data_IF_069778079018
#
_entry.id   IF_069778079018
#
_cell.length_a   1.000
_cell.length_b   1.000
_cell.length_c   1.000
_cell.angle_alpha   90.00
_cell.angle_beta   90.00
_cell.angle_gamma   90.00
#
_symmetry.space_group_name_H-M   'P 1'
#
loop_
_entity.id
_entity.type
_entity.pdbx_description
1 polymer ?
#
# COMPACT_ATOMS: atom_id res chain seq x y z
N UNK A 1 -8.09 -28.01 22.74
CA UNK A 1 -7.94 -27.03 22.51
C UNK A 1 -9.17 -25.95 21.81
N UNK A 2 -10.17 -25.35 22.49
CA UNK A 2 -11.44 -24.61 21.58
C UNK A 2 -10.53 -23.68 21.29
N UNK A 3 -10.51 -23.34 20.36
CA UNK A 3 -10.54 -21.87 19.65
C UNK A 3 -11.73 -20.81 19.17
N UNK A 4 -11.88 -19.95 19.66
CA UNK A 4 -12.81 -18.79 19.74
C UNK A 4 -12.91 -17.90 18.50
N UNK A 5 -13.11 -17.95 17.53
CA UNK A 5 -12.87 -17.14 16.18
C UNK A 5 -14.00 -15.85 16.40
N UNK A 6 -14.28 -14.65 16.75
CA UNK A 6 -15.39 -13.96 16.56
C UNK A 6 -14.80 -12.92 15.71
N UNK A 7 -15.30 -12.51 14.38
CA UNK A 7 -15.29 -11.94 13.14
C UNK A 7 -15.74 -10.39 13.49
N UNK A 8 -15.01 -9.09 13.15
CA UNK A 8 -15.01 -7.88 13.24
C UNK A 8 -16.93 -7.45 12.94
N UNK A 9 -17.29 -8.40 11.62
CA UNK A 9 -18.84 -8.79 11.00
C UNK A 9 -19.93 -8.02 12.25
N UNK A 10 -19.82 -8.54 13.60
CA UNK A 10 -20.21 -8.77 14.74
C UNK A 10 -20.88 -6.91 14.87
N UNK A 11 -19.33 -6.37 15.12
CA UNK A 11 -19.40 -5.13 15.85
C UNK A 11 -20.03 -4.12 14.65
N UNK A 12 -20.09 -4.70 13.43
CA UNK A 12 -20.53 -3.28 12.07
C UNK A 12 -22.32 -3.17 12.16
N UNK A 13 -22.57 -4.00 12.70
CA UNK A 13 -24.37 -3.64 13.40
C UNK A 13 -24.37 -2.65 14.24
N UNK A 14 -23.35 -2.64 15.20
CA UNK A 14 -23.90 -1.38 16.00
C UNK A 14 -22.17 0.00 16.26
N UNK A 15 -21.56 0.03 15.11
CA UNK A 15 -20.60 0.49 14.95
C UNK A 15 -20.81 1.86 13.70
N UNK A 16 -20.18 2.98 13.54
CA UNK A 16 -20.57 3.59 12.74
C UNK A 16 -20.09 3.01 10.92
N UNK A 17 -20.30 3.87 10.24
CA UNK A 17 -19.35 2.60 8.91
C UNK A 17 -18.00 3.09 8.38
N UNK A 18 -17.22 2.55 7.89
CA UNK A 18 -15.92 2.14 8.00
C UNK A 18 -15.47 2.08 6.92
N UNK A 19 -14.80 3.01 6.25
CA UNK A 19 -14.39 2.64 4.57
C UNK A 19 -13.22 3.24 4.42
N UNK A 20 -12.57 2.27 3.72
CA UNK A 20 -11.15 1.83 3.36
C UNK A 20 -10.47 2.17 1.95
N UNK A 21 -9.89 3.07 2.01
CA UNK A 21 -9.04 3.60 0.84
C UNK A 21 -7.56 3.44 0.50
N UNK A 22 -7.34 2.12 -0.24
CA UNK A 22 -5.94 1.91 -0.52
C UNK A 22 -5.69 3.29 -2.08
N UNK A 23 -4.85 3.95 -1.69
CA UNK A 23 -3.90 5.31 -2.66
C UNK A 23 -2.48 4.47 -2.93
N UNK A 24 -2.81 4.29 -4.57
CA UNK A 24 -1.75 4.29 -4.92
C UNK A 24 -1.13 5.33 -6.05
N UNK A 25 0.31 6.01 -4.99
CA UNK A 25 0.48 7.28 -5.32
C UNK A 25 1.60 6.95 -6.23
N UNK A 26 1.61 7.58 -6.96
CA UNK A 26 2.48 8.18 -8.55
C UNK A 26 3.88 8.31 -7.62
N UNK A 27 5.05 7.64 -8.18
CA UNK A 27 6.12 8.28 -7.78
C UNK A 27 6.92 9.52 -8.19
N UNK A 28 7.04 10.11 -7.41
CA UNK A 28 7.80 11.37 -8.17
C UNK A 28 8.60 11.54 -8.60
N UNK A 29 9.73 12.40 -9.40
CA UNK A 29 10.99 11.87 -10.21
C UNK A 29 12.48 11.81 -8.83
N UNK A 30 12.41 12.20 -7.62
CA UNK A 30 13.28 12.29 -6.56
C UNK A 30 13.42 10.53 -5.75
N UNK A 31 11.85 10.18 -6.01
CA UNK A 31 11.84 8.99 -5.85
C UNK A 31 12.43 7.99 -6.86
N UNK A 32 11.95 8.45 -8.17
CA UNK A 32 12.28 7.47 -8.93
C UNK A 32 13.75 7.58 -9.29
N UNK A 33 14.92 8.45 -9.06
CA UNK A 33 15.96 8.40 -9.26
C UNK A 33 16.34 7.94 -8.04
N UNK A 34 16.20 8.38 -6.76
CA UNK A 34 16.73 7.16 -5.49
C UNK A 34 16.80 5.65 -5.44
N UNK A 35 15.22 5.42 -6.18
CA UNK A 35 15.32 4.02 -6.27
C UNK A 35 16.15 2.78 -7.38
N UNK A 36 16.22 4.09 -8.46
CA UNK A 36 17.18 3.88 -9.63
C UNK A 36 18.57 3.62 -9.31
N UNK A 37 18.89 4.65 -8.57
CA UNK A 37 20.09 4.27 -7.79
C UNK A 37 20.25 3.31 -6.70
N UNK A 38 19.33 3.04 -6.19
CA UNK A 38 19.81 1.97 -5.11
C UNK A 38 19.93 0.66 -5.90
N UNK A 39 19.40 0.25 -7.07
CA UNK A 39 19.09 -0.98 -7.70
C UNK A 39 20.09 -0.68 -8.85
N UNK A 40 21.24 0.53 -9.27
CA UNK A 40 22.04 0.58 -10.01
C UNK A 40 23.39 0.27 -8.81
N UNK A 41 23.10 -0.28 -7.63
CA UNK A 41 24.52 -0.68 -6.74
C UNK A 41 25.18 -1.67 -6.97
N UNK A 42 26.12 -1.65 -6.76
CA UNK A 42 27.33 -2.71 -7.52
C UNK A 42 26.74 -4.88 -6.83
N UNK A 43 26.77 -4.38 -5.34
CA UNK A 43 26.19 -5.20 -4.35
C UNK A 43 24.95 -5.78 -5.07
N UNK A 44 24.11 -5.58 -5.89
CA UNK A 44 22.73 -5.72 -6.21
C UNK A 44 22.63 -7.63 -6.87
N UNK A 45 23.76 -7.85 -7.53
CA UNK A 45 24.40 -8.76 -7.52
C UNK A 45 24.41 -10.26 -6.78
N UNK A 46 25.28 -9.18 -5.58
CA UNK A 46 25.31 -10.64 -4.66
C UNK A 46 24.13 -10.81 -3.50
N UNK A 47 22.99 -9.29 -3.91
CA UNK A 47 21.88 -9.33 -2.78
C UNK A 47 20.54 -10.74 -3.07
N UNK A 48 20.94 -10.88 -4.34
CA UNK A 48 19.69 -12.28 -4.54
C UNK A 48 20.59 -13.56 -4.07
N UNK A 49 21.73 -13.44 -3.70
CA UNK A 49 22.14 -14.55 -2.55
C UNK A 49 22.42 -15.05 -1.40
N UNK A 50 22.47 -13.49 -0.67
CA UNK A 50 22.24 -13.38 0.44
C UNK A 50 21.16 -12.56 0.82
N UNK A 51 20.23 -13.05 2.67
CA UNK A 51 18.92 -12.94 2.85
C UNK A 51 19.24 -11.86 3.86
N UNK A 52 20.15 -11.53 4.59
CA UNK A 52 20.51 -10.01 5.36
C UNK A 52 20.85 -9.22 4.05
N UNK A 53 21.30 -9.22 3.17
CA UNK A 53 21.46 -7.90 2.12
C UNK A 53 20.23 -7.71 1.80
N UNK A 54 19.69 -8.56 1.40
CA UNK A 54 17.93 -8.45 0.87
C UNK A 54 17.02 -7.54 1.84
N UNK A 55 17.16 -7.96 3.37
CA UNK A 55 16.25 -7.24 4.03
C UNK A 55 16.83 -6.12 4.11
N UNK A 56 18.24 -5.40 4.32
CA UNK A 56 18.55 -4.00 4.11
C UNK A 56 18.27 -3.40 3.05
N UNK A 57 18.60 -4.32 1.46
CA UNK A 57 17.36 -3.03 0.41
C UNK A 57 16.38 -3.14 0.47
N UNK A 58 15.46 -3.94 1.04
CA UNK A 58 14.14 -3.92 1.09
C UNK A 58 13.77 -2.56 2.57
N UNK A 59 14.41 -2.53 3.32
CA UNK A 59 14.25 -1.20 4.33
C UNK A 59 14.67 0.33 3.29
N UNK A 60 16.00 -0.04 2.67
CA UNK A 60 16.40 1.11 1.56
C UNK A 60 15.01 1.82 0.51
N UNK A 61 14.61 0.77 0.30
CA UNK A 61 13.76 1.01 -0.40
C UNK A 61 12.62 1.33 0.20
N UNK A 62 11.92 1.05 1.06
CA UNK A 62 10.87 1.26 1.85
C UNK A 62 10.92 2.87 2.50
N UNK A 63 12.11 3.19 3.20
CA UNK A 63 12.54 4.52 2.42
C UNK A 63 12.28 5.63 1.49
N UNK A 64 12.76 5.03 0.73
CA UNK A 64 12.64 6.00 -0.45
C UNK A 64 10.92 5.88 -1.01
N UNK A 65 9.82 4.76 -0.70
CA UNK A 65 8.58 4.89 -0.76
C UNK A 65 7.77 6.17 0.06
N UNK A 66 8.38 5.98 1.47
CA UNK A 66 8.17 7.12 2.16
C UNK A 66 8.89 8.25 2.24
N UNK A 67 9.97 9.00 2.03
CA UNK A 67 10.68 9.65 1.30
C UNK A 67 12.09 9.42 1.31
N UNK A 68 13.16 10.04 0.17
CA UNK A 68 13.60 10.27 -0.18
C UNK A 68 14.82 10.25 1.18
N UNK A 69 14.56 11.72 1.72
CA UNK A 69 15.32 12.47 2.70
C UNK A 69 15.45 11.30 3.98
N UNK A 70 14.75 9.99 3.90
CA UNK A 70 14.75 9.04 4.98
C UNK A 70 15.66 8.86 5.20
N UNK A 71 16.96 8.68 3.60
CA UNK A 71 17.89 7.61 3.31
C UNK A 71 19.29 9.02 3.75
N UNK A 72 19.52 10.20 4.31
CA UNK A 72 20.17 10.93 4.76
C UNK A 72 20.58 10.98 5.81
N UNK A 73 21.66 10.57 5.81
CA UNK A 73 23.32 9.99 7.45
C UNK A 73 22.32 11.59 8.16
N UNK A 74 22.15 10.84 9.12
CA UNK A 74 22.36 11.34 10.62
C UNK A 74 23.73 11.80 11.05
N UNK A 75 24.45 12.51 11.56
CA UNK A 75 26.04 12.35 11.68
C UNK A 75 26.15 11.68 13.25
N UNK A 76 25.73 10.55 13.44
CA UNK A 76 25.81 9.79 14.67
C UNK A 76 26.68 8.76 14.24
N UNK A 77 27.62 8.01 14.99
CA UNK A 77 29.30 7.40 14.83
C UNK A 77 28.64 6.36 14.58
N UNK A 78 27.66 5.44 14.94
CA UNK A 78 27.24 4.39 15.59
C UNK A 78 26.13 4.04 14.47
N UNK A 79 26.55 3.19 13.32
CA UNK A 79 25.74 2.24 12.50
C UNK A 79 26.69 0.99 12.54
N UNK A 80 25.75 -0.29 12.94
CA UNK A 80 26.29 -1.77 13.37
C UNK A 80 27.29 -2.15 12.49
N UNK A 81 26.33 -2.19 11.12
CA UNK A 81 26.75 -2.78 9.43
C UNK A 81 27.28 -1.45 8.59
N UNK A 82 28.28 -1.17 8.13
CA UNK A 82 29.13 -0.56 7.46
C UNK A 82 28.76 -0.36 5.79
N UNK A 83 28.53 -1.98 5.02
CA UNK A 83 28.78 -2.44 3.91
C UNK A 83 28.16 -2.25 2.72
N UNK A 84 26.57 -1.66 2.95
CA UNK A 84 25.84 -0.83 2.18
C UNK A 84 25.44 0.57 2.81
N UNK A 85 25.79 1.20 3.50
CA UNK A 85 25.33 2.28 4.42
C UNK A 85 26.47 3.36 3.08
N UNK A 86 28.04 2.61 3.29
CA UNK A 86 29.19 3.81 2.72
C UNK A 86 28.61 3.94 1.30
N UNK A 87 27.65 3.20 0.69
CA UNK A 87 27.11 3.38 -0.66
C UNK A 87 26.13 4.48 -1.41
N UNK A 88 25.10 4.72 -0.18
CA UNK A 88 24.33 5.97 0.35
C UNK A 88 25.07 7.16 -0.29
N UNK A 89 25.98 7.16 0.04
CA UNK A 89 27.19 8.29 -0.75
C UNK A 89 26.68 8.49 -2.36
N UNK A 90 26.53 7.39 -2.92
CA UNK A 90 25.84 7.60 -4.43
C UNK A 90 24.41 8.83 -5.01
N UNK A 91 23.65 8.84 -3.82
CA UNK A 91 22.44 9.43 -3.91
C UNK A 91 22.69 10.76 -3.85
N UNK A 92 22.80 11.34 -5.35
CA UNK A 92 22.67 13.08 -5.23
C UNK A 92 22.54 13.94 -3.31
N UNK A 93 23.33 14.34 -2.91
CA UNK A 93 22.71 15.15 -1.65
C UNK A 93 21.27 15.80 -1.96
N UNK A 94 21.40 16.70 -3.57
CA UNK A 94 20.55 17.73 -3.60
C UNK A 94 19.27 17.03 -3.74
N UNK A 95 19.07 15.86 -4.12
CA UNK A 95 17.92 14.89 -4.07
C UNK A 95 17.28 14.64 -2.58
N UNK A 96 18.16 15.09 -1.49
CA UNK A 96 17.82 14.64 -0.40
C UNK A 96 17.60 15.67 0.75
N UNK A 97 18.10 16.87 0.10
CA UNK A 97 17.42 18.09 0.35
C UNK A 97 16.52 19.06 0.00
N UNK A 98 15.96 18.54 -0.99
CA UNK A 98 14.57 18.38 -1.59
C UNK A 98 13.61 18.74 -0.54
N UNK A 99 12.44 19.58 -0.59
CA UNK A 99 11.64 19.55 0.38
C UNK A 99 10.50 18.09 0.64
N UNK A 100 10.49 17.50 1.53
CA UNK A 100 9.72 16.33 2.02
C UNK A 100 8.57 16.15 0.92
N UNK A 101 7.51 17.40 0.64
CA UNK A 101 6.40 17.79 0.24
C UNK A 101 6.70 17.35 -1.52
N UNK A 102 7.41 18.12 -1.60
CA UNK A 102 8.18 18.02 -3.15
C UNK A 102 8.51 16.69 -3.58
N UNK A 103 9.80 15.94 -2.70
CA UNK A 103 10.49 14.52 -3.04
C UNK A 103 9.64 13.18 -2.69
N UNK A 104 8.88 13.45 -1.72
CA UNK A 104 7.52 12.37 -1.48
C UNK A 104 6.08 12.75 -1.88
N UNK A 105 5.57 11.52 -3.00
CA UNK A 105 4.08 11.18 -3.06
C UNK A 105 3.07 11.23 -1.94
N UNK A 106 3.29 10.17 -1.37
CA UNK A 106 2.87 9.72 0.02
C UNK A 106 2.45 11.29 0.62
N UNK A 107 3.54 11.90 1.06
CA UNK A 107 3.71 13.19 1.97
C UNK A 107 2.72 14.34 1.40
N UNK A 108 3.09 14.37 0.34
CA UNK A 108 2.35 15.14 -0.87
C UNK A 108 0.55 15.37 -0.48
N UNK A 109 0.14 14.28 -0.65
CA UNK A 109 -1.10 13.50 -0.62
C UNK A 109 -1.67 13.92 0.87
N UNK A 110 -1.16 13.18 1.84
CA UNK A 110 -0.81 13.75 3.47
C UNK A 110 -0.95 15.13 3.49
N UNK A 111 -0.18 15.83 3.13
CA UNK A 111 -0.38 17.45 3.19
C UNK A 111 -1.44 17.97 2.73
N UNK A 112 -2.07 17.78 1.46
CA UNK A 112 -3.35 18.19 1.07
C UNK A 112 -4.66 17.98 1.72
N UNK A 113 -4.53 16.99 2.02
CA UNK A 113 -5.55 16.14 3.54
C UNK A 113 -5.43 16.33 4.37
N UNK A 114 -4.68 16.68 4.92
CA UNK A 114 -4.56 17.70 6.44
C UNK A 114 -4.93 18.97 6.17
N UNK A 115 -4.57 19.95 5.31
CA UNK A 115 -4.82 21.52 4.76
C UNK A 115 -6.32 21.48 5.06
N UNK A 116 -6.73 20.44 3.63
CA UNK A 116 -8.58 20.45 3.84
C UNK A 116 -9.26 20.18 4.84
N UNK A 117 -8.72 18.68 5.85
CA UNK A 117 -9.49 18.96 6.94
C UNK A 117 -9.11 19.67 8.21
N UNK A 118 -8.29 20.44 8.53
CA UNK A 118 -7.89 21.27 9.30
C UNK A 118 -8.73 22.92 8.95
N UNK A 119 -8.74 22.99 7.59
CA UNK A 119 -9.59 24.29 7.07
C UNK A 119 -11.04 23.85 7.17
N UNK A 120 -11.70 23.13 6.83
CA UNK A 120 -13.00 22.70 6.69
C UNK A 120 -13.84 21.44 7.61
N UNK A 121 -12.96 21.55 8.14
CA UNK A 121 -13.81 20.22 9.43
C UNK A 121 -13.14 20.36 10.99
N UNK A 122 -13.64 19.66 11.35
CA UNK A 122 -12.97 19.48 13.01
C UNK A 122 -12.55 18.01 13.27
N UNK A 123 -12.54 17.41 12.46
CA UNK A 123 -11.84 16.26 12.59
C UNK A 123 -10.79 15.76 13.18
N UNK A 124 -10.38 14.89 13.68
CA UNK A 124 -9.06 14.48 14.46
C UNK A 124 -8.76 13.13 13.64
N UNK A 125 -6.92 12.78 13.33
CA UNK A 125 -7.01 12.19 12.78
C UNK A 125 -5.32 11.11 13.41
N UNK A 126 -5.50 10.23 13.05
CA UNK A 126 -4.50 9.44 13.71
C UNK A 126 -3.20 8.72 12.33
N UNK A 127 -2.09 9.02 12.53
CA UNK A 127 -1.45 8.99 11.27
C UNK A 127 -0.19 7.45 12.07
N UNK A 128 -0.21 6.48 11.47
CA UNK A 128 0.36 4.91 11.83
C UNK A 128 1.39 5.28 10.90
N UNK A 129 2.61 4.94 11.45
CA UNK A 129 3.89 4.18 10.78
C UNK A 129 4.62 2.98 11.41
N UNK A 130 5.26 2.36 10.72
CA UNK A 130 5.93 1.04 11.48
C UNK A 130 7.06 2.21 11.90
N UNK A 131 8.10 3.00 11.24
CA UNK A 131 9.29 3.52 10.93
C UNK A 131 9.17 4.71 12.17
N UNK A 132 10.22 4.88 13.42
CA UNK A 132 10.17 6.01 13.90
C UNK A 132 10.30 7.29 13.80
N UNK A 133 11.88 7.24 12.66
CA UNK A 133 12.50 8.18 11.49
C UNK A 133 10.90 8.68 11.04
N UNK A 134 10.52 7.88 9.92
CA UNK A 134 9.26 8.21 9.37
C UNK A 134 8.20 9.55 9.92
N UNK A 135 8.06 9.17 11.59
CA UNK A 135 7.06 9.28 12.27
C UNK A 135 7.85 10.73 12.84
N UNK A 136 9.28 10.96 12.88
CA UNK A 136 9.92 11.97 12.75
C UNK A 136 9.91 13.10 11.85
N UNK A 137 9.60 12.40 10.37
CA UNK A 137 9.14 13.27 9.56
C UNK A 137 8.06 14.04 9.49
N UNK A 138 7.24 13.19 9.68
CA UNK A 138 5.24 13.66 9.89
C UNK A 138 5.42 14.54 11.21
N UNK A 139 5.78 14.77 12.10
CA UNK A 139 6.17 15.24 13.35
C UNK A 139 6.54 16.45 12.92
N UNK A 140 7.49 16.82 12.30
CA UNK A 140 8.14 18.11 11.60
C UNK A 140 7.21 18.64 10.77
N UNK A 141 6.69 17.75 9.63
CA UNK A 141 5.41 18.43 8.29
C UNK A 141 4.59 18.58 9.71
N UNK A 142 3.43 18.56 10.42
CA UNK A 142 2.24 18.92 10.90
C UNK A 142 3.01 20.09 12.13
N UNK A 143 3.91 20.22 12.39
CA UNK A 143 4.75 21.45 12.80
C UNK A 143 4.41 22.81 12.14
N UNK A 144 4.92 21.99 10.92
CA UNK A 144 5.67 23.51 9.76
C UNK A 144 3.99 23.75 9.21
N UNK A 145 2.75 23.04 9.83
CA UNK A 145 1.71 23.61 9.19
C UNK A 145 0.82 24.05 10.58
N UNK A 146 1.71 24.49 11.68
CA UNK A 146 1.06 24.75 12.86
C UNK A 146 -0.25 23.35 13.67
N UNK A 147 -0.35 22.64 13.09
CA UNK A 147 -0.83 21.59 13.18
C UNK A 147 -0.69 20.71 14.73
N UNK A 148 -1.37 20.77 15.92
CA UNK A 148 -0.99 20.27 17.20
C UNK A 148 -1.05 18.86 17.21
N UNK A 149 0.37 18.04 17.98
CA UNK A 149 -0.28 16.70 17.69
C UNK A 149 0.37 15.98 18.53
N UNK A 150 -0.06 14.79 19.13
CA UNK A 150 0.47 14.04 20.25
C UNK A 150 1.54 12.65 19.40
N UNK A 151 2.14 11.95 20.02
CA UNK A 151 3.06 10.99 19.53
C UNK A 151 3.09 9.87 20.84
N UNK A 152 2.70 8.36 20.50
CA UNK A 152 2.90 7.46 20.93
C UNK A 152 3.82 6.27 20.29
N UNK A 153 5.57 6.12 20.82
CA UNK A 153 5.71 5.10 20.01
C UNK A 153 6.47 3.84 20.99
N UNK A 154 7.60 3.28 21.06
CA UNK A 154 8.60 2.39 21.92
C UNK A 154 9.11 2.95 22.83
N UNK A 155 9.07 4.16 22.57
CA UNK A 155 10.20 5.32 23.68
C UNK A 155 9.02 5.79 24.62
N UNK A 156 7.75 5.79 24.40
CA UNK A 156 7.14 6.60 25.49
C UNK A 156 6.64 5.35 26.40
N UNK A 157 7.08 6.30 27.97
CA UNK A 157 6.69 5.41 28.92
C UNK A 157 5.36 4.85 29.18
N UNK A 158 5.80 3.70 29.60
CA UNK A 158 3.80 3.30 29.61
C UNK A 158 3.09 3.66 30.89
N UNK A 159 3.57 4.55 31.97
CA UNK A 159 2.42 5.58 32.83
C UNK A 159 2.20 6.80 32.01
N UNK A 160 2.69 7.12 31.00
CA UNK A 160 2.09 8.37 30.10
C UNK A 160 1.00 8.22 28.99
N UNK A 161 1.63 6.92 28.73
CA UNK A 161 0.53 6.01 27.16
C UNK A 161 -0.84 6.71 27.20
N UNK A 162 -1.69 6.07 28.88
CA UNK A 162 -2.92 6.26 28.82
C UNK A 162 -3.36 8.23 28.84
N UNK A 163 -2.56 9.00 29.55
CA UNK A 163 -2.81 10.24 29.44
C UNK A 163 -2.47 11.14 28.10
N UNK A 164 -1.57 10.36 27.24
CA UNK A 164 -1.71 10.95 26.08
C UNK A 164 -3.31 10.73 25.16
N UNK A 165 -2.99 9.31 25.38
CA UNK A 165 -4.80 8.55 24.74
C UNK A 165 -6.01 9.86 25.60
N UNK A 166 -5.95 9.70 26.69
CA UNK A 166 -7.22 10.78 27.28
C UNK A 166 -7.28 12.07 26.42
N UNK A 167 -6.17 12.66 26.76
CA UNK A 167 -5.78 13.96 26.00
C UNK A 167 -6.33 14.07 24.85
N UNK A 168 -5.49 13.41 24.09
CA UNK A 168 -6.48 13.38 22.58
C UNK A 168 -7.79 13.00 22.69
N UNK A 169 -8.15 11.89 22.91
CA UNK A 169 -10.10 11.50 23.03
C UNK A 169 -10.91 13.12 23.44
N UNK A 170 -10.02 13.04 24.60
CA UNK A 170 -11.38 14.45 25.26
C UNK A 170 -10.83 15.67 24.82
N UNK A 171 -9.99 16.71 24.01
CA UNK A 171 -9.78 17.64 23.62
C UNK A 171 -10.33 17.92 22.31
N UNK A 172 -10.42 18.99 21.75
CA UNK A 172 -10.77 19.78 20.66
C UNK A 172 -9.91 19.65 19.44
N UNK A 173 -9.95 19.20 18.17
CA UNK A 173 -9.44 19.07 17.21
C UNK A 173 -7.56 20.14 17.47
N UNK A 174 -8.23 21.33 17.65
CA UNK A 174 -7.33 22.91 17.74
C UNK A 174 -6.17 22.53 18.81
N UNK A 175 -6.65 21.28 19.67
CA UNK A 175 -5.27 21.45 20.92
C UNK A 175 -4.85 20.47 20.35
N UNK A 176 -5.31 19.54 19.67
CA UNK A 176 -4.87 18.10 19.87
C UNK A 176 -5.22 17.39 18.25
N UNK A 177 -4.90 17.77 17.14
CA UNK A 177 -5.49 17.52 16.00
C UNK A 177 -4.88 16.11 15.28
N UNK A 178 -3.85 16.07 15.39
CA UNK A 178 -3.16 14.52 14.95
C UNK A 178 -2.74 13.52 15.79
N UNK A 179 -2.58 12.57 16.17
CA UNK A 179 -1.96 11.59 16.98
C UNK A 179 -0.89 10.72 15.96
N UNK A 180 0.15 10.66 16.08
CA UNK A 180 1.44 10.03 15.22
C UNK A 180 1.11 8.57 16.24
N UNK A 181 0.96 7.50 15.37
CA UNK A 181 1.19 6.27 16.76
C UNK A 181 2.76 5.25 15.91
N UNK A 182 3.25 4.80 16.58
CA UNK A 182 4.26 3.54 15.43
C UNK A 182 2.90 2.20 15.82
N UNK A 183 3.43 1.68 14.51
CA UNK A 183 2.54 0.20 14.29
C UNK A 183 2.53 -0.56 16.07
N UNK A 184 3.55 -0.98 16.25
CA UNK A 184 4.43 -2.01 16.81
C UNK A 184 4.17 -1.11 18.78
N UNK A 185 3.93 -0.32 18.68
CA UNK A 185 4.04 0.37 20.12
C UNK A 185 2.75 0.31 20.64
N UNK A 186 1.28 -0.08 19.84
CA UNK A 186 -0.09 -0.16 20.07
C UNK A 186 -0.38 -1.76 20.78
N UNK A 187 0.42 -2.29 21.03
CA UNK A 187 0.18 -4.06 21.87
C UNK A 187 -0.70 -3.54 23.41
N UNK A 188 -1.04 -2.46 23.66
CA UNK A 188 -1.60 -2.32 25.08
C UNK A 188 -2.97 -2.34 24.83
N UNK A 189 -3.89 -2.11 23.77
CA UNK A 189 -5.13 -2.05 23.94
C UNK A 189 -5.53 -1.13 23.71
N UNK A 190 -4.66 -0.19 23.32
CA UNK A 190 -5.46 1.27 23.30
C UNK A 190 -6.24 1.92 22.20
N UNK A 191 -7.16 2.93 23.06
CA UNK A 191 -8.41 3.09 22.30
C UNK A 191 -8.41 4.81 21.48
N UNK A 192 -8.57 4.76 20.33
CA UNK A 192 -8.39 6.36 19.67
C UNK A 192 -9.73 6.96 19.35
N UNK A 193 -10.59 6.72 19.96
CA UNK A 193 -11.95 7.12 19.05
C UNK A 193 -12.28 8.57 19.13
N UNK A 194 -11.58 9.38 19.10
CA UNK A 194 -11.50 10.66 19.34
C UNK A 194 -11.33 11.31 17.40
N UNK A 195 -10.57 10.25 17.24
CA UNK A 195 -10.24 10.25 15.53
C UNK A 195 -11.81 9.50 14.82
N UNK A 196 -11.31 10.11 13.56
CA UNK A 196 -12.63 9.61 12.59
C UNK A 196 -11.84 9.57 11.73
N UNK A 197 -10.18 9.60 11.37
CA UNK A 197 -9.40 9.35 9.88
C UNK A 197 -8.45 8.84 10.47
N UNK A 198 -7.66 7.38 10.11
CA UNK A 198 -7.02 6.78 10.13
C UNK A 198 -5.54 6.76 8.84
N UNK A 199 -4.51 6.97 8.59
CA UNK A 199 -3.83 7.38 7.55
C UNK A 199 -2.60 5.85 8.05
N UNK A 200 -2.65 4.97 7.48
CA UNK A 200 -1.71 3.76 7.34
C UNK A 200 -0.44 4.68 6.03
N UNK A 201 0.52 5.26 6.81
CA UNK A 201 1.63 5.82 5.85
C UNK A 201 2.35 4.86 5.04
N UNK A 202 2.79 4.06 5.89
CA UNK A 202 3.56 2.57 5.06
C UNK A 202 2.58 1.07 5.33
N UNK A 203 3.15 0.12 4.97
CA UNK A 203 2.34 -1.33 5.07
C UNK A 203 3.82 -2.10 5.83
N UNK A 204 3.11 -3.09 6.75
CA UNK A 204 4.14 -3.91 7.57
C UNK A 204 3.97 -5.14 6.60
N UNK A 205 4.56 -6.39 6.94
CA UNK A 205 4.72 -7.58 5.85
C UNK A 205 3.02 -8.36 6.61
N UNK A 206 3.07 -8.23 8.04
CA UNK A 206 2.05 -8.92 8.66
C UNK A 206 0.39 -7.71 8.23
N UNK A 207 -0.35 -8.56 7.64
CA UNK A 207 -1.31 -8.15 7.66
C UNK A 207 -2.70 -7.76 8.73
N UNK A 208 -1.87 -8.66 9.88
CA UNK A 208 -2.52 -8.00 11.17
C UNK A 208 -2.18 -7.06 12.32
N UNK A 209 -0.88 -6.52 11.69
CA UNK A 209 -0.57 -5.09 12.37
C UNK A 209 -1.43 -4.18 12.02
N UNK A 210 -1.85 -3.81 10.71
CA UNK A 210 -2.28 -2.73 10.03
C UNK A 210 -3.82 -3.23 10.60
N UNK A 211 -4.97 -4.32 10.65
CA UNK A 211 -5.93 -4.44 11.28
C UNK A 211 -5.85 -4.05 12.29
N UNK A 212 -5.19 -4.10 13.50
CA UNK A 212 -5.49 -3.85 14.94
C UNK A 212 -4.43 -2.36 15.13
N UNK A 213 -3.87 -1.84 14.14
CA UNK A 213 -4.24 -0.38 13.97
C UNK A 213 -5.53 0.10 13.47
N UNK A 214 -5.75 -0.08 12.40
CA UNK A 214 -7.11 0.26 11.96
C UNK A 214 -8.39 0.21 13.31
N UNK A 215 -8.44 -1.49 14.17
CA UNK A 215 -8.95 -1.74 15.48
C UNK A 215 -8.80 -0.31 15.94
N UNK A 216 -8.11 0.41 16.27
CA UNK A 216 -7.90 1.56 17.62
C UNK A 216 -8.84 2.43 17.54
N UNK A 217 -9.45 2.65 16.10
CA UNK A 217 -10.50 3.71 15.95
C UNK A 217 -11.70 3.39 15.55
N UNK A 218 -11.67 2.69 14.88
CA UNK A 218 -13.16 1.64 14.54
C UNK A 218 -13.42 0.47 15.88
N UNK A 219 -13.71 1.47 16.88
CA UNK A 219 -14.00 0.65 18.06
C UNK A 219 -15.12 0.99 18.99
N UNK A 220 -15.78 0.72 20.13
CA UNK A 220 -17.11 0.82 20.78
C UNK A 220 -16.23 1.80 21.57
N UNK A 221 -17.79 3.19 21.47
CA UNK A 221 -17.43 4.36 22.17
C UNK A 221 -17.28 5.38 20.70
N UNK A 222 -16.83 4.90 19.13
CA UNK A 222 -16.85 5.77 18.02
C UNK A 222 -18.84 6.20 17.65
N UNK A 223 -18.34 7.21 17.58
CA UNK A 223 -19.99 8.23 17.05
C UNK A 223 -19.75 8.52 15.40
N UNK A 224 -18.39 8.83 15.00
CA UNK A 224 -18.61 9.35 13.76
C UNK A 224 -18.36 7.97 12.29
N UNK A 225 -18.67 8.06 11.25
CA UNK A 225 -18.32 7.36 10.23
C UNK A 225 -16.69 6.97 10.54
N UNK A 226 -15.96 6.44 9.87
CA UNK A 226 -14.66 5.77 10.20
C UNK A 226 -13.93 6.00 8.68
N UNK A 227 -12.83 6.48 8.43
CA UNK A 227 -12.34 6.50 7.20
C UNK A 227 -10.91 6.28 7.24
N UNK A 228 -10.42 5.19 6.55
CA UNK A 228 -9.07 4.33 6.42
C UNK A 228 -8.14 4.95 5.10
N UNK A 229 -7.35 5.74 5.07
CA UNK A 229 -6.47 5.64 3.89
C UNK A 229 -5.20 5.07 4.42
N UNK A 230 -4.59 4.00 3.30
CA UNK A 230 -3.42 3.14 2.74
C UNK A 230 -2.86 3.87 1.72
N UNK A 231 -1.82 4.27 2.02
CA UNK A 231 -0.21 5.22 0.94
C UNK A 231 0.49 4.00 0.99
N UNK A 232 0.24 3.92 -0.76
CA UNK A 232 1.24 2.83 -1.35
C UNK A 232 1.74 3.93 -2.24
N UNK A 233 3.40 3.27 -2.72
CA UNK A 233 4.03 3.88 -4.00
C UNK A 233 3.60 2.91 -4.96
N UNK A 234 2.90 3.25 -5.80
CA UNK A 234 2.36 2.72 -6.98
C UNK A 234 4.07 2.09 -7.53
N UNK A 235 4.05 0.94 -8.08
CA UNK A 235 4.69 0.33 -8.95
C UNK A 235 6.00 0.33 -8.41
N UNK A 236 6.40 0.36 -7.30
CA UNK A 236 7.16 0.02 -6.42
C UNK A 236 6.99 -1.01 -4.89
N UNK A 237 8.20 -1.24 -4.30
CA UNK A 237 7.99 -2.50 -3.20
C UNK A 237 6.68 -2.55 -2.13
N UNK A 238 6.15 -1.08 -1.95
CA UNK A 238 5.01 -0.93 -1.38
C UNK A 238 4.03 -1.88 -1.74
N UNK A 239 3.58 -1.75 -2.88
CA UNK A 239 2.55 -2.20 -3.73
C UNK A 239 2.76 -3.67 -3.86
N UNK A 240 3.86 -4.05 -4.02
CA UNK A 240 4.17 -5.94 -3.88
C UNK A 240 4.05 -6.41 -2.47
N UNK A 241 4.60 -5.29 -1.46
CA UNK A 241 4.12 -5.89 0.66
C UNK A 241 2.33 -5.92 -0.09
N UNK A 242 1.82 -4.76 -0.17
CA UNK A 242 0.64 -4.74 0.00
C UNK A 242 -0.48 -5.90 -1.11
N UNK A 243 0.03 -7.04 -2.61
CA UNK A 243 -0.04 -7.84 -2.82
C UNK A 243 -0.24 -9.36 -1.91
N UNK A 244 1.35 -8.87 -1.38
CA UNK A 244 1.64 -10.31 -0.68
C UNK A 244 0.78 -10.36 0.63
N UNK A 245 0.36 -8.81 1.41
CA UNK A 245 -0.39 -9.15 2.54
C UNK A 245 -2.01 -9.91 2.21
N UNK A 246 -2.65 -9.12 1.12
CA UNK A 246 -3.91 -9.90 0.42
C UNK A 246 -3.81 -10.74 0.31
N UNK A 247 -2.69 -11.60 -0.72
CA UNK A 247 -2.79 -13.29 -0.92
C UNK A 247 -2.72 -13.41 0.25
N UNK A 248 -2.02 -13.85 1.30
CA UNK A 248 -1.70 -13.53 3.00
C UNK A 248 -3.13 -14.03 3.42
N UNK A 249 -4.18 -13.18 3.59
CA UNK A 249 -5.38 -13.21 3.78
C UNK A 249 -6.27 -14.01 3.22
N UNK A 250 -6.50 -13.64 1.82
CA UNK A 250 -7.35 -15.21 1.60
C UNK A 250 -6.79 -16.16 1.73
N UNK A 251 -5.63 -16.60 1.67
CA UNK A 251 -5.12 -17.88 2.03
C UNK A 251 -5.71 -18.51 3.35
N UNK A 252 -5.51 -17.63 4.38
CA UNK A 252 -5.60 -17.74 6.00
C UNK A 252 -7.43 -17.73 6.16
N UNK A 253 -7.88 -17.34 5.08
CA UNK A 253 -9.47 -17.77 5.18
C UNK A 253 -9.82 -18.78 4.70
N UNK A 254 -8.87 -19.44 3.66
CA UNK A 254 -8.97 -20.85 3.02
C UNK A 254 -8.67 -21.49 3.60
N UNK A 255 -7.21 -21.66 4.75
CA UNK A 255 -6.74 -22.53 5.10
C UNK A 255 -7.28 -22.83 6.54
N UNK A 256 -7.66 -24.34 7.08
CA UNK A 256 -7.40 -24.74 8.35
C UNK A 256 -6.71 -25.87 8.12
N UNK A 257 -5.40 -25.42 8.26
CA UNK A 257 -4.37 -26.88 7.63
C UNK A 257 -2.48 -26.23 8.06
N UNK A 258 -2.31 -26.60 8.92
CA UNK A 258 -1.20 -26.32 9.80
C UNK A 258 0.10 -26.22 8.81
N UNK A 259 -0.08 -25.61 7.48
CA UNK A 259 1.27 -25.20 6.86
C UNK A 259 2.47 -24.04 7.76
N UNK A 260 3.50 -24.37 8.16
CA UNK A 260 4.05 -23.11 8.82
C UNK A 260 4.53 -22.03 7.78
N UNK A 261 4.92 -21.09 8.00
CA UNK A 261 4.93 -19.42 7.40
C UNK A 261 6.60 -20.15 6.72
N UNK A 262 6.90 -20.05 5.46
CA UNK A 262 7.73 -19.95 4.41
C UNK A 262 7.95 -18.33 4.88
N UNK A 263 9.29 -18.28 5.72
CA UNK A 263 9.84 -16.82 5.88
C UNK A 263 10.73 -16.68 4.88
N UNK A 264 11.17 -17.27 3.83
CA UNK A 264 12.09 -16.62 2.92
C UNK A 264 11.50 -16.38 1.46
N UNK A 265 12.24 -15.45 0.69
CA UNK A 265 11.91 -15.32 -0.83
C UNK A 265 12.47 -15.97 -1.42
N UNK A 266 11.75 -16.58 -3.08
CA UNK A 266 12.30 -16.79 -3.91
C UNK A 266 13.62 -16.12 -4.90
N UNK A 267 14.48 -16.89 -5.32
CA UNK A 267 15.36 -15.52 -6.00
C UNK A 267 14.49 -14.66 -7.43
N UNK A 268 13.46 -15.72 -7.78
CA UNK A 268 12.82 -14.90 -8.39
C UNK A 268 11.59 -13.76 -7.74
N UNK A 269 11.26 -14.23 -6.79
CA UNK A 269 10.43 -13.35 -5.70
C UNK A 269 11.51 -11.88 -5.21
N UNK A 270 12.45 -12.21 -5.04
CA UNK A 270 13.44 -11.09 -4.82
C UNK A 270 13.27 -10.51 -5.84
N UNK A 271 13.77 -10.83 -7.00
CA UNK A 271 13.73 -10.11 -8.57
C UNK A 271 12.86 -9.09 -8.58
N UNK A 272 11.15 -9.72 -8.49
CA UNK A 272 10.07 -8.64 -8.82
C UNK A 272 10.12 -8.09 -7.66
N UNK A 273 10.45 -8.08 -6.30
CA UNK A 273 10.26 -6.95 -5.38
C UNK A 273 11.09 -5.82 -5.61
N UNK A 274 12.51 -5.99 -5.93
CA UNK A 274 13.21 -5.05 -6.72
C UNK A 274 13.58 -4.31 -7.87
N UNK A 275 11.75 -4.35 -8.34
CA UNK A 275 11.36 -3.76 -9.68
C UNK A 275 11.07 -2.37 -9.12
N UNK A 276 10.60 -1.14 -10.27
CA UNK A 276 10.30 -0.32 -10.56
C UNK A 276 9.05 0.10 -11.23
N UNK A 277 7.95 -0.32 -11.58
CA UNK A 277 6.94 -0.26 -12.76
C UNK A 277 6.43 0.81 -12.34
N UNK A 278 6.76 1.84 -13.69
CA UNK A 278 6.74 3.23 -14.37
C UNK A 278 5.68 3.00 -15.28
N UNK A 279 5.29 1.68 -15.52
CA UNK A 279 3.94 1.76 -17.52
C UNK A 279 3.09 1.40 -17.04
N UNK A 280 2.20 1.24 -15.77
CA UNK A 280 1.08 0.71 -15.20
C UNK A 280 0.70 2.00 -14.44
N UNK A 281 -0.11 2.10 -14.11
CA UNK A 281 -1.51 3.10 -13.22
C UNK A 281 -1.32 2.59 -11.74
N UNK A 282 -1.28 1.06 -11.87
CA UNK A 282 -1.65 0.03 -11.12
C UNK A 282 -1.37 -1.54 -10.93
N UNK A 283 -0.26 -1.47 -11.27
CA UNK A 283 -0.09 -3.61 -11.18
C UNK A 283 -0.87 -4.46 -10.25
N UNK A 284 -1.86 -3.87 -9.31
CA UNK A 284 -2.37 -4.81 -8.25
C UNK A 284 -3.72 -4.83 -9.05
N UNK A 285 -4.47 -4.11 -9.89
CA UNK A 285 -5.58 -3.67 -11.30
C UNK A 285 -5.22 -4.55 -12.16
N UNK A 286 -3.81 -4.73 -12.80
CA UNK A 286 -3.83 -5.30 -13.32
C UNK A 286 -3.30 -6.85 -13.54
N UNK A 287 -2.84 -7.15 -12.20
CA UNK A 287 -2.65 -8.44 -11.87
C UNK A 287 -3.93 -8.82 -11.05
N UNK A 288 -5.21 -8.29 -10.93
CA UNK A 288 -6.11 -8.92 -10.50
C UNK A 288 -7.20 -9.17 -12.05
N UNK A 289 -6.76 -8.67 -13.12
CA UNK A 289 -7.52 -8.91 -14.77
C UNK A 289 -9.00 -8.15 -14.93
N UNK A 290 -9.23 -7.40 -13.57
CA UNK A 290 -10.26 -6.69 -13.76
C UNK A 290 -10.64 -6.27 -14.76
N UNK A 291 -12.27 -6.12 -15.65
CA UNK A 291 -12.48 -5.57 -16.29
C UNK A 291 -13.59 -4.59 -16.54
N UNK A 292 -13.61 -4.24 -15.15
CA UNK A 292 -14.08 -2.68 -14.66
C UNK A 292 -13.61 -1.81 -15.36
N UNK A 293 -14.97 -0.10 -15.60
CA UNK A 293 -13.98 0.72 -16.27
C UNK A 293 -13.62 1.80 -15.88
N UNK A 294 -12.78 1.29 -14.57
CA UNK A 294 -11.80 1.92 -13.05
C UNK A 294 -12.72 3.57 -13.13
N UNK A 295 -14.11 3.26 -13.28
CA UNK A 295 -14.70 4.88 -12.38
C UNK A 295 -15.61 4.63 -11.53
N UNK A 296 -15.45 3.33 -10.64
CA UNK A 296 -16.27 3.27 -9.36
C UNK A 296 -17.36 2.70 -9.26
N UNK A 297 -17.68 2.49 -10.47
CA UNK A 297 -19.07 1.03 -10.69
C UNK A 297 -18.79 -0.54 -9.89
N UNK A 298 -19.45 -0.87 -9.34
CA UNK A 298 -19.13 -2.25 -9.04
C UNK A 298 -18.92 -3.10 -10.01
N UNK A 299 -17.25 -3.85 -9.48
CA UNK A 299 -16.75 -4.73 -10.76
C UNK A 299 -17.35 -5.95 -10.92
N UNK A 300 -18.22 -6.32 -10.02
CA UNK A 300 -19.20 -7.06 -9.93
C UNK A 300 -20.75 -7.46 -10.60
N UNK A 301 -20.75 -5.93 -10.93
CA UNK A 301 -21.98 -5.61 -11.70
C UNK A 301 -22.30 -5.95 -13.00
N UNK A 302 -23.01 -6.43 -13.40
CA UNK A 302 -23.35 -7.53 -14.50
C UNK A 302 -23.09 -6.27 -15.61
N UNK A 303 -22.20 -6.59 -16.47
CA UNK A 303 -22.02 -5.24 -17.33
C UNK A 303 -22.87 -5.14 -18.61
N UNK A 304 -23.81 -4.07 -18.82
CA UNK A 304 -24.32 -4.11 -19.95
C UNK A 304 -23.77 -3.17 -20.60
N UNK A 305 -23.13 -3.92 -21.10
CA UNK A 305 -22.68 -3.81 -23.24
C UNK A 305 -22.49 -4.80 -24.13
N UNK A 306 -22.86 -5.54 -24.80
CA UNK A 306 -22.81 -6.35 -25.74
C UNK A 306 -21.37 -6.53 -25.93
N UNK A 307 -21.13 -8.21 -25.87
CA UNK A 307 -20.95 -9.39 -26.62
C UNK A 307 -21.05 -10.35 -25.99
N UNK A 308 -22.25 -11.51 -25.52
CA UNK A 308 -21.81 -12.65 -24.96
C UNK A 308 -21.21 -14.04 -25.99
N UNK A 309 -19.96 -13.67 -25.87
CA UNK A 309 -19.45 -15.47 -26.48
C UNK A 309 -19.54 -15.87 -25.58
N UNK A 310 -20.36 -16.94 -25.42
CA UNK A 310 -20.58 -18.06 -24.04
C UNK A 310 -18.82 -19.07 -24.61
N UNK A 311 -18.52 -19.23 -24.12
CA UNK A 311 -17.32 -20.40 -23.59
C UNK A 311 -18.00 -20.56 -22.32
N UNK A 312 -18.70 -21.63 -23.19
CA UNK A 312 -19.07 -22.86 -21.67
C UNK A 312 -17.81 -23.83 -21.66
N UNK A 313 -16.60 -23.64 -20.07
CA UNK A 313 -16.34 -24.52 -20.03
C UNK A 313 -17.01 -25.05 -18.52
N UNK A 314 -16.66 -26.12 -19.06
CA UNK A 314 -17.09 -27.69 -18.26
C UNK A 314 -16.26 -27.84 -17.39
N UNK A 315 -16.82 -27.41 -15.76
CA UNK A 315 -15.57 -27.58 -14.37
C UNK A 315 -15.47 -29.16 -14.70
N UNK A 316 -13.97 -29.34 -14.40
CA UNK A 316 -13.61 -30.37 -13.98
C UNK A 316 -12.48 -29.85 -12.57
N UNK A 317 -13.42 -30.14 -11.19
CA UNK A 317 -12.82 -29.80 -9.86
C UNK A 317 -11.02 -30.79 -9.99
N UNK A 318 -10.17 -30.88 -9.91
CA UNK A 318 -8.96 -31.30 -10.01
C UNK A 318 -7.90 -30.59 -9.09
N UNK A 319 -8.23 -30.95 -7.69
CA UNK A 319 -7.29 -30.64 -6.51
C UNK A 319 -5.74 -30.19 -6.62
N UNK A 320 -5.34 -29.27 -6.68
CA UNK A 320 -3.58 -28.93 -6.72
C UNK A 320 -2.90 -29.41 -5.75
N UNK A 321 -2.52 -30.59 -5.61
CA UNK A 321 -1.79 -30.67 -4.88
C UNK A 321 -0.48 -30.58 -4.93
N UNK A 322 0.28 -29.52 -4.06
CA UNK A 322 0.97 -28.30 -3.90
C UNK A 322 2.59 -29.50 -4.07
N UNK A 323 3.09 -30.34 -4.71
CA UNK A 323 4.42 -30.56 -4.81
C UNK A 323 4.24 -31.74 -6.01
N UNK A 324 3.83 -31.09 -7.29
CA UNK A 324 4.39 -31.50 -8.57
C UNK A 324 5.82 -31.10 -8.72
N UNK A 325 6.71 -31.92 -8.85
CA UNK A 325 8.26 -31.07 -8.78
C UNK A 325 7.82 -30.62 -10.54
N UNK A 326 8.22 -29.70 -10.91
CA UNK A 326 7.63 -29.18 -12.44
C UNK A 326 9.29 -29.68 -13.20
N UNK A 327 8.93 -30.46 -14.00
CA UNK A 327 9.61 -30.65 -15.19
C UNK A 327 9.38 -29.13 -15.90
N UNK A 328 10.57 -28.96 -16.93
CA UNK A 328 10.37 -27.83 -18.19
C UNK A 328 9.37 -28.64 -19.01
N UNK A 329 8.51 -28.05 -19.65
CA UNK A 329 7.75 -28.16 -20.74
C UNK A 329 8.65 -28.27 -21.93
N UNK A 330 8.00 -29.41 -21.97
CA UNK A 330 8.89 -30.32 -23.19
C UNK A 330 8.90 -29.11 -24.52
N UNK A 331 9.58 -28.74 -25.03
CA UNK A 331 9.90 -27.72 -26.41
C UNK A 331 9.69 -29.33 -27.25
N UNK A 332 9.23 -28.82 -28.07
CA UNK A 332 10.06 -29.47 -29.93
C UNK A 332 11.31 -28.85 -29.95
N UNK A 333 12.64 -30.00 -30.13
CA UNK A 333 14.18 -29.78 -30.19
C UNK A 333 14.10 -28.43 -31.75
N UNK A 334 14.18 -27.82 -31.50
CA UNK A 334 15.18 -26.83 -32.10
C UNK A 334 16.75 -27.09 -32.25
N UNK A 335 17.32 -26.80 -33.82
CA UNK A 335 18.68 -26.59 -33.36
C UNK A 335 19.10 -25.76 -32.59
N UNK A 336 20.27 -25.99 -31.67
CA UNK A 336 20.99 -25.04 -30.79
C UNK A 336 21.32 -23.55 -31.20
N UNK A 337 20.92 -22.93 -31.78
CA UNK A 337 21.69 -21.68 -32.27
C UNK A 337 20.76 -20.53 -30.94
N UNK A 338 21.74 -19.44 -30.90
CA UNK A 338 21.75 -18.63 -29.74
C UNK A 338 20.39 -17.66 -30.08
N UNK A 339 19.78 -17.75 -31.23
CA UNK A 339 18.35 -17.47 -31.31
C UNK A 339 17.67 -17.74 -30.90
N UNK A 340 17.29 -19.53 -31.23
CA UNK A 340 16.26 -20.29 -30.87
C UNK A 340 16.63 -20.63 -29.43
N UNK A 341 17.57 -20.64 -28.62
CA UNK A 341 17.69 -20.69 -27.23
C UNK A 341 17.35 -19.49 -26.46
N UNK A 342 17.28 -18.20 -27.22
CA UNK A 342 16.90 -16.93 -26.82
C UNK A 342 15.24 -17.04 -26.54
N UNK A 343 14.99 -17.57 -28.00
CA UNK A 343 13.40 -17.83 -28.36
C UNK A 343 12.49 -18.90 -27.00
N UNK A 344 13.23 -19.59 -27.23
CA UNK A 344 12.77 -20.93 -26.25
C UNK A 344 12.88 -20.03 -24.41
N UNK A 345 13.38 -19.22 -24.04
CA UNK A 345 13.44 -19.03 -23.03
C UNK A 345 12.81 -17.94 -22.61
N UNK A 346 12.62 -17.02 -23.49
CA UNK A 346 11.55 -16.07 -23.54
C UNK A 346 10.21 -16.77 -23.50
N UNK A 347 9.70 -17.84 -23.95
CA UNK A 347 8.57 -18.42 -23.98
C UNK A 347 8.43 -18.85 -22.90
N UNK A 348 9.22 -19.66 -21.98
CA UNK A 348 9.54 -19.95 -20.45
C UNK A 348 8.98 -18.83 -19.21
N UNK A 349 9.61 -17.74 -19.63
CA UNK A 349 9.35 -16.62 -18.95
C UNK A 349 8.03 -16.05 -19.20
N UNK A 350 7.98 -15.91 -20.16
CA UNK A 350 6.25 -15.53 -20.43
C UNK A 350 5.11 -17.08 -19.81
N UNK A 351 5.52 -18.06 -19.91
CA UNK A 351 4.68 -19.16 -19.48
C UNK A 351 4.83 -19.03 -18.04
N UNK A 352 5.97 -19.13 -17.15
CA UNK A 352 6.32 -18.77 -15.77
C UNK A 352 4.99 -17.25 -15.22
N UNK A 353 4.97 -16.20 -16.29
CA UNK A 353 5.33 -15.02 -15.91
C UNK A 353 3.19 -14.84 -15.72
N UNK A 354 2.81 -15.98 -16.69
CA UNK A 354 1.42 -16.09 -16.79
C UNK A 354 0.69 -17.04 -15.84
N UNK A 355 1.84 -18.06 -15.73
CA UNK A 355 1.00 -19.13 -14.38
C UNK A 355 0.97 -17.87 -13.02
N UNK A 356 2.22 -17.37 -12.60
CA UNK A 356 1.96 -16.60 -11.37
C UNK A 356 1.12 -15.54 -11.44
N UNK A 357 0.67 -15.06 -12.52
CA UNK A 357 -0.58 -14.25 -12.95
C UNK A 357 -1.58 -14.44 -12.00
N UNK A 358 -2.08 -15.59 -12.88
CA UNK A 358 -2.88 -16.51 -12.45
C UNK A 358 -3.22 -16.74 -11.19
N UNK A 359 -2.48 -17.57 -10.62
CA UNK A 359 -2.15 -17.63 -9.06
C UNK A 359 -2.39 -16.53 -8.15
N UNK A 360 -1.54 -15.65 -8.57
CA UNK A 360 -2.29 -13.85 -7.84
C UNK A 360 -3.28 -13.35 -8.06
N UNK A 361 -3.64 -13.64 -9.52
CA UNK A 361 -5.49 -12.96 -9.50
C UNK A 361 -6.21 -14.10 -9.10
N UNK A 362 -6.38 -15.30 -8.56
CA UNK A 362 -7.11 -16.29 -7.65
C UNK A 362 -7.28 -15.31 -6.24
N UNK A 363 -5.97 -15.25 -5.80
CA UNK A 363 -5.87 -15.36 -4.04
C UNK A 363 -5.39 -13.89 -3.85
N UNK A 364 -6.02 -13.03 -5.11
CA UNK A 364 -6.66 -11.45 -4.74
C UNK A 364 -7.86 -11.35 -4.74
N UNK A 365 -8.89 -12.12 -5.01
CA UNK A 365 -10.47 -12.02 -5.26
C UNK A 365 -10.93 -11.18 -4.28
N UNK A 366 -10.62 -11.00 -3.11
CA UNK A 366 -10.85 -9.88 -1.72
C UNK A 366 -11.11 -8.58 -2.66
N UNK A 367 -9.97 -8.13 -3.56
CA UNK A 367 -10.02 -6.99 -3.89
C UNK A 367 -11.11 -6.49 -4.98
N UNK A 368 -11.98 -7.50 -5.67
CA UNK A 368 -12.90 -7.32 -6.19
C UNK A 368 -13.92 -6.60 -5.58
N UNK A 369 -14.05 -6.68 -4.31
CA UNK A 369 -15.10 -5.96 -3.29
C UNK A 369 -14.67 -4.39 -3.13
N UNK A 370 -13.88 -4.26 -3.76
CA UNK A 370 -13.34 -2.72 -3.65
C UNK A 370 -14.23 -1.95 -4.89
N UNK A 371 -14.65 -0.55 -5.32
CA UNK A 371 -15.07 0.18 -5.69
C UNK A 371 -13.03 0.37 -6.72
N UNK A 372 -13.26 0.10 -8.46
CA UNK A 372 -11.87 0.87 -8.65
C UNK A 372 -12.11 2.17 -9.45
N UNK A 373 -10.88 2.75 -9.36
CA UNK A 373 -11.12 3.96 -9.96
C UNK A 373 -9.71 4.36 -10.21
N UNK A 374 -9.31 4.38 -11.26
CA UNK A 374 -8.84 5.72 -12.04
C UNK A 374 -8.43 7.01 -12.20
N UNK A 375 -7.87 7.73 -11.33
CA UNK A 375 -7.67 8.99 -11.21
C UNK A 375 -7.63 10.00 -12.33
N UNK A 376 -7.42 9.08 -13.53
CA UNK A 376 -6.96 10.10 -14.62
C UNK A 376 -8.79 10.87 -15.17
N UNK A 377 -9.92 10.31 -15.22
CA UNK A 377 -10.86 10.55 -15.24
C UNK A 377 -11.28 11.85 -15.09
N UNK A 378 -10.52 12.27 -13.38
CA UNK A 378 -10.90 13.51 -12.47
C UNK A 378 -10.17 14.75 -13.86
N UNK A 379 -9.40 14.37 -14.70
CA UNK A 379 -8.73 15.13 -15.46
C UNK A 379 -9.63 15.66 -16.92
N UNK A 380 -10.39 14.79 -17.04
CA UNK A 380 -11.24 14.53 -18.53
C UNK A 380 -12.78 15.36 -18.50
N UNK A 381 -12.83 16.13 -17.03
CA UNK A 381 -13.69 17.23 -16.42
C UNK A 381 -13.38 18.11 -17.03
N UNK A 382 -12.16 18.87 -17.29
CA UNK A 382 -11.47 19.79 -17.47
C UNK A 382 -12.05 20.38 -18.69
N UNK A 383 -12.39 19.15 -19.89
CA UNK A 383 -12.14 19.42 -21.27
C UNK A 383 -13.34 19.16 -22.16
N UNK A 384 -14.17 18.62 -21.41
CA UNK A 384 -15.45 17.96 -22.07
C UNK A 384 -16.63 17.95 -21.66
N UNK A 385 -17.39 18.94 -21.99
CA UNK A 385 -18.85 18.95 -21.37
C UNK A 385 -20.47 18.08 -21.91
N UNK A 386 -20.10 16.31 -22.00
CA UNK A 386 -20.58 15.37 -22.28
C UNK A 386 -21.64 15.09 -21.21
N UNK A 387 -23.02 14.50 -21.40
CA UNK A 387 -23.91 14.24 -20.39
C UNK A 387 -23.04 12.87 -19.60
N UNK A 388 -22.27 12.11 -20.41
CA UNK A 388 -22.13 10.64 -20.13
C UNK A 388 -21.46 10.96 -19.09
N UNK A 389 -20.02 11.58 -19.54
CA UNK A 389 -19.12 12.18 -18.70
C UNK A 389 -19.85 12.77 -17.03
N UNK A 390 -20.71 13.20 -17.20
CA UNK A 390 -21.40 14.14 -16.00
C UNK A 390 -21.55 12.83 -14.93
N UNK A 391 -22.63 12.12 -15.97
CA UNK A 391 -23.11 10.61 -14.48
C UNK A 391 -22.00 9.82 -13.85
N UNK A 392 -21.07 9.40 -14.60
CA UNK A 392 -19.93 8.74 -14.19
C UNK A 392 -19.04 9.27 -13.20
N UNK A 393 -18.76 10.93 -13.34
CA UNK A 393 -18.61 11.69 -12.06
C UNK A 393 -19.24 11.44 -10.98
N UNK A 394 -20.58 11.78 -10.97
CA UNK A 394 -21.78 11.55 -9.87
C UNK A 394 -21.36 9.71 -9.42
N UNK A 395 -21.38 9.27 -10.24
CA UNK A 395 -21.29 7.42 -9.79
C UNK A 395 -19.53 7.19 -9.36
N UNK A 396 -18.50 8.18 -9.38
CA UNK A 396 -17.35 8.15 -8.68
C UNK A 396 -17.42 9.39 -7.44
N UNK A 397 -18.17 10.21 -7.59
CA UNK A 397 -18.17 11.02 -5.86
C UNK A 397 -19.30 9.83 -5.16
N UNK A 398 -20.21 9.05 -5.11
CA UNK A 398 -20.83 8.27 -4.48
C UNK A 398 -20.55 7.29 -4.54
N UNK A 399 -18.85 6.67 -4.84
CA UNK A 399 -18.57 5.68 -5.07
C UNK A 399 -17.20 5.71 -3.95
N UNK A 400 -16.60 7.34 -3.74
CA UNK A 400 -15.32 7.62 -2.46
C UNK A 400 -16.31 7.62 -1.60
N UNK A 401 -17.84 8.20 -0.85
CA UNK A 401 -17.94 8.47 -0.32
C UNK A 401 -17.33 9.65 0.90
N UNK A 402 -16.79 10.09 0.03
CA UNK A 402 -15.40 11.27 0.81
C UNK A 402 -15.33 12.56 0.37
N UNK A 403 -15.82 13.44 0.59
CA UNK A 403 -15.78 14.93 -0.12
C UNK A 403 -14.42 15.09 -0.09
N UNK A 404 -13.43 15.39 1.04
CA UNK A 404 -12.38 15.77 0.79
C UNK A 404 -11.11 15.01 -0.05
N UNK A 405 -11.37 13.35 0.28
CA UNK A 405 -10.67 12.93 -1.05
C UNK A 405 -10.88 12.92 -2.44
N UNK A 406 -12.46 13.24 -2.71
CA UNK A 406 -12.67 13.83 -4.18
C UNK A 406 -12.14 15.02 -4.56
N UNK A 407 -12.40 16.03 -3.48
CA UNK A 407 -11.64 17.50 -3.61
C UNK A 407 -10.55 17.36 -4.22
N UNK A 408 -9.51 16.61 -3.56
CA UNK A 408 -8.13 16.32 -3.43
C UNK A 408 -7.57 15.47 -4.99
N UNK A 409 -8.44 14.86 -5.10
CA UNK A 409 -8.07 13.69 -6.74
C UNK A 409 -8.50 14.59 -7.59
N UNK A 410 -9.57 15.88 -7.82
CA UNK A 410 -9.62 16.66 -8.57
C UNK A 410 -8.71 17.68 -8.74
N UNK A 411 -7.97 17.55 -8.00
CA UNK A 411 -6.21 18.49 -7.98
C UNK A 411 -5.44 17.94 -9.29
N UNK A 412 -4.69 18.69 -9.90
CA UNK A 412 -4.16 18.04 -11.04
C UNK A 412 -2.56 17.60 -10.67
N UNK A 413 -2.62 18.36 -9.42
CA UNK A 413 -1.24 17.74 -8.20
C UNK A 413 -1.19 16.76 -7.38
N UNK A 414 -2.32 16.00 -7.37
CA UNK A 414 -3.00 15.38 -6.22
C UNK A 414 -1.56 14.08 -5.80
N UNK A 415 -0.86 13.27 -7.03
CA UNK A 415 -0.12 12.87 -7.08
C UNK A 415 -0.58 11.09 -6.51
N UNK A 416 -2.13 10.96 -6.83
CA UNK A 416 -2.65 9.51 -6.94
C UNK A 416 -2.87 8.81 -8.52
N UNK A 417 -2.66 7.95 -8.56
CA UNK A 417 -2.55 7.33 -9.65
C UNK A 417 -3.95 6.63 -10.03
N UNK A 418 -4.02 6.06 -8.54
CA UNK A 418 -5.41 4.62 -8.46
C UNK A 418 -5.86 4.56 -7.08
N UNK A 419 -6.88 4.50 -7.14
CA UNK A 419 -7.65 4.17 -5.93
C UNK A 419 -8.36 3.19 -5.84
N UNK A 420 -8.39 2.34 -5.07
CA UNK A 420 -9.57 1.54 -4.50
C UNK A 420 -10.36 1.52 -3.05
N UNK A 421 -11.60 1.89 -3.40
CA UNK A 421 -12.67 2.60 -2.45
C UNK A 421 -13.45 1.63 -2.12
#
# INVERSE_FOLDING_TARGET
MFILRRTAEILSKYLPPKNEYVLFCKPTQAQIQAYEHILALPSFGNVLASSEASFQLITFLKKVCNAPSLLAKKKEKTSTFPSLVEHVDIIPDELLRLSPIKASSKLRVLDLILKQLSQNTNEKVVIVSNYTTTLDLLGKHLASLDLPFLRLDGSTPTLKRQDLVDAFNKTSAAKNFAFLLSAKSGGAGINLIGASRLFLFDTDWNPATDLQAMARIHRDGQKKPVKIYRFLLGGGIDEKIYQRQITKMGLADSIVDGKQNEASFSAEELRDLFRLHLNTRCQTHDLLGCVCPSDGSDPLAPTCSATAEKESDTKSDSEASENELVYPPIYKPVPATIDNVAVINQKIAEELEAKRAKKMKNNMQALMQYRHIDTAIFGIESNENSASIQNCFKDTKEALDDDILHSILKEKKSGVAFVFA
#
